data_IF_778366016128
#
_entry.id   IF_778366016128
#
_cell.length_a   1.000
_cell.length_b   1.000
_cell.length_c   1.000
_cell.angle_alpha   90.00
_cell.angle_beta   90.00
_cell.angle_gamma   90.00
#
_symmetry.space_group_name_H-M   'P 1'
#
loop_
_entity.id
_entity.type
_entity.pdbx_description
1 polymer ?
#
# COMPACT_ATOMS: atom_id res chain seq x y z
N UNK A 1 -3.52 0.15 -42.66
CA UNK A 1 -2.90 1.05 -41.58
C UNK A 1 -1.70 -0.16 -40.21
N UNK A 2 -2.14 -1.03 -39.90
CA UNK A 2 -1.83 -2.13 -39.28
C UNK A 2 -0.77 -2.76 -39.76
N UNK A 3 -0.54 -3.35 -40.90
CA UNK A 3 0.26 -4.26 -41.36
C UNK A 3 1.51 -2.79 -41.79
N UNK A 4 1.41 -1.63 -42.21
CA UNK A 4 2.25 -1.03 -42.33
C UNK A 4 3.54 -0.56 -41.44
N UNK A 5 2.16 -0.85 -40.09
CA UNK A 5 3.43 -0.39 -38.87
C UNK A 5 4.28 -1.90 -38.44
N UNK A 6 3.40 -2.69 -38.57
CA UNK A 6 4.29 -4.43 -38.55
C UNK A 6 5.08 -4.07 -39.30
N UNK A 7 4.90 -4.46 -40.49
CA UNK A 7 6.52 -4.02 -41.65
C UNK A 7 7.30 -3.38 -40.77
N UNK A 8 6.75 -1.78 -40.71
CA UNK A 8 8.02 -1.09 -40.13
C UNK A 8 8.94 -1.10 -38.80
N UNK A 9 7.94 -2.03 -37.83
CA UNK A 9 8.92 -2.66 -36.86
C UNK A 9 9.32 -3.80 -37.17
N UNK A 10 9.01 -4.42 -37.88
CA UNK A 10 9.85 -5.56 -38.76
C UNK A 10 11.41 -5.26 -39.18
N UNK A 11 11.31 -3.66 -40.22
CA UNK A 11 12.32 -3.24 -40.29
C UNK A 11 13.25 -2.60 -39.10
N UNK A 12 12.85 -2.53 -38.20
CA UNK A 12 13.82 -1.49 -37.42
C UNK A 12 13.27 -0.83 -36.51
N UNK A 13 12.13 -0.27 -36.91
CA UNK A 13 11.42 1.52 -36.17
C UNK A 13 11.19 1.04 -35.04
N UNK A 14 12.11 1.66 -34.04
CA UNK A 14 12.07 1.26 -32.58
C UNK A 14 10.30 1.82 -31.97
N UNK A 15 9.89 2.71 -32.78
CA UNK A 15 8.38 3.91 -32.25
C UNK A 15 7.28 2.85 -32.77
N UNK A 16 7.43 2.03 -34.00
CA UNK A 16 6.61 0.99 -34.84
C UNK A 16 6.50 -0.06 -33.73
N UNK A 17 7.78 -0.59 -33.66
CA UNK A 17 7.67 -1.66 -32.49
C UNK A 17 7.39 -1.62 -31.19
N UNK A 18 7.62 -0.30 -30.21
CA UNK A 18 6.46 0.23 -29.30
C UNK A 18 5.31 -0.04 -29.75
N UNK A 19 4.76 0.37 -30.23
CA UNK A 19 3.62 0.95 -30.42
C UNK A 19 2.66 -0.44 -30.21
N UNK A 20 3.60 -1.78 -31.34
CA UNK A 20 3.10 -2.77 -31.36
C UNK A 20 3.50 -3.80 -29.76
N UNK A 21 4.33 -3.42 -29.55
CA UNK A 21 5.00 -4.27 -27.88
C UNK A 21 3.59 -3.88 -27.11
N UNK A 22 2.93 -2.33 -27.04
CA UNK A 22 2.51 -2.13 -26.28
C UNK A 22 1.04 -2.63 -25.94
N UNK A 23 0.65 -3.06 -27.38
CA UNK A 23 -0.74 -4.24 -27.11
C UNK A 23 -0.08 -5.55 -26.93
N UNK A 24 0.85 -6.36 -26.82
CA UNK A 24 1.15 -7.33 -27.23
C UNK A 24 1.57 -8.10 -25.72
N UNK A 25 2.88 -7.01 -25.33
CA UNK A 25 3.22 -7.10 -23.53
C UNK A 25 1.96 -6.37 -22.55
N UNK A 26 1.67 -6.76 -21.57
CA UNK A 26 1.30 -6.22 -20.33
C UNK A 26 2.26 -5.37 -20.04
N UNK A 27 1.89 -3.99 -19.65
CA UNK A 27 2.98 -3.25 -18.84
C UNK A 27 2.97 -3.39 -17.87
N UNK A 28 4.19 -3.46 -17.69
CA UNK A 28 5.11 -4.25 -16.61
C UNK A 28 5.25 -2.88 -16.08
N UNK A 29 4.14 -3.03 -14.33
CA UNK A 29 3.72 -2.22 -13.13
C UNK A 29 4.84 -2.49 -12.92
N UNK A 30 5.55 -1.24 -12.54
CA UNK A 30 6.33 -1.03 -11.51
C UNK A 30 6.06 -1.60 -10.36
N UNK A 31 6.89 -2.62 -9.48
CA UNK A 31 6.20 -3.38 -8.08
C UNK A 31 7.39 -2.71 -7.53
N UNK A 32 7.12 -2.38 -6.37
CA UNK A 32 8.12 -1.95 -5.01
C UNK A 32 8.64 -3.58 -4.95
N UNK A 33 9.95 -3.50 -4.38
CA UNK A 33 10.19 -4.33 -4.52
C UNK A 33 9.93 -4.59 -2.36
N UNK A 34 9.74 -5.53 -2.09
CA UNK A 34 8.90 -6.43 -0.80
C UNK A 34 10.36 -5.74 0.22
N UNK A 35 9.62 -4.65 1.18
CA UNK A 35 10.25 -4.27 2.36
C UNK A 35 10.25 -5.73 3.47
N UNK A 36 11.14 -5.17 4.07
CA UNK A 36 11.17 -6.75 5.80
C UNK A 36 11.72 -5.63 6.42
N UNK A 37 11.02 -5.64 7.69
CA UNK A 37 11.23 -4.57 8.91
C UNK A 37 10.58 -4.92 9.62
N UNK A 38 11.04 -4.94 11.27
CA UNK A 38 10.06 -5.44 12.56
C UNK A 38 8.93 -4.88 12.36
N UNK A 39 7.45 -5.32 13.13
CA UNK A 39 6.25 -4.48 13.15
C UNK A 39 5.94 -5.69 14.49
N UNK A 40 5.70 -5.10 15.52
CA UNK A 40 4.75 -5.82 16.41
C UNK A 40 3.51 -5.13 17.03
N UNK A 41 2.80 -5.81 16.34
CA UNK A 41 1.02 -5.54 15.83
C UNK A 41 0.56 -5.28 17.54
N UNK A 42 1.51 -5.90 18.96
CA UNK A 42 0.85 -5.80 19.99
C UNK A 42 1.39 -4.65 20.70
N UNK A 43 1.87 -4.49 20.32
CA UNK A 43 2.72 -2.95 20.91
C UNK A 43 1.23 -1.15 20.78
N UNK A 44 1.40 -0.62 21.10
CA UNK A 44 0.94 0.81 21.27
C UNK A 44 0.95 1.33 20.17
N UNK A 45 -0.34 1.76 19.38
CA UNK A 45 -0.32 2.17 17.61
C UNK A 45 0.49 3.40 18.02
N UNK A 46 1.05 4.69 19.29
CA UNK A 46 2.37 5.30 18.78
C UNK A 46 3.67 4.31 18.50
N UNK A 47 3.90 3.42 19.10
CA UNK A 47 5.08 2.70 18.90
C UNK A 47 4.76 2.18 17.88
N UNK A 48 3.94 1.32 17.30
CA UNK A 48 3.67 0.87 15.96
C UNK A 48 4.48 2.07 14.66
N UNK A 49 3.69 3.04 14.92
CA UNK A 49 4.32 4.37 14.19
C UNK A 49 5.40 4.91 14.35
N UNK A 50 6.22 4.93 15.30
CA UNK A 50 7.78 4.97 15.73
C UNK A 50 8.58 4.03 15.05
N UNK A 51 8.09 2.48 14.96
CA UNK A 51 8.66 1.58 14.07
C UNK A 51 8.82 1.64 12.70
N UNK A 52 8.25 2.19 12.46
CA UNK A 52 8.14 2.46 10.90
C UNK A 52 8.63 3.80 10.26
N UNK A 53 8.80 4.18 11.26
CA UNK A 53 9.67 5.89 11.06
C UNK A 53 11.30 5.48 11.11
N UNK A 54 11.58 4.81 12.29
CA UNK A 54 12.40 4.06 12.34
C UNK A 54 13.11 3.28 10.95
N UNK A 55 12.65 2.58 10.57
CA UNK A 55 12.51 1.25 9.19
C UNK A 55 12.70 2.85 8.67
N UNK A 56 11.92 3.84 7.95
CA UNK A 56 12.30 4.63 6.81
C UNK A 56 13.23 5.26 6.91
N UNK A 57 13.79 5.76 8.59
CA UNK A 57 15.28 6.23 8.32
C UNK A 57 16.08 6.03 8.40
N UNK A 58 16.43 4.18 8.53
CA UNK A 58 17.08 3.15 8.42
C UNK A 58 17.21 2.99 6.87
N UNK A 59 16.63 3.42 5.81
CA UNK A 59 16.82 2.99 4.69
C UNK A 59 16.00 1.15 4.57
N UNK A 60 15.82 1.21 5.32
CA UNK A 60 14.64 -0.60 5.36
C UNK A 60 13.47 -0.27 4.43
N UNK A 61 12.57 0.64 4.67
CA UNK A 61 11.47 0.99 4.03
C UNK A 61 11.71 2.31 2.94
N UNK A 62 10.94 2.12 2.16
CA UNK A 62 10.81 3.53 1.07
C UNK A 62 9.92 4.47 1.68
N UNK A 63 9.99 5.94 1.90
CA UNK A 63 9.27 7.13 2.39
C UNK A 63 7.86 6.72 1.92
N UNK A 64 7.62 6.67 0.70
CA UNK A 64 5.85 6.43 -0.10
C UNK A 64 5.42 5.17 0.26
N UNK A 65 6.29 4.07 0.69
CA UNK A 65 5.52 2.80 1.36
C UNK A 65 5.74 2.99 2.77
N UNK A 66 6.05 3.88 3.63
CA UNK A 66 6.04 4.01 4.76
C UNK A 66 4.98 4.88 5.26
N UNK A 67 4.60 5.75 4.20
CA UNK A 67 3.50 6.71 4.77
C UNK A 67 2.30 5.77 4.24
N UNK A 68 2.27 4.38 3.51
CA UNK A 68 1.18 3.66 3.33
C UNK A 68 0.78 2.60 4.37
N UNK A 69 1.89 2.02 5.15
CA UNK A 69 2.13 1.61 6.35
C UNK A 69 1.39 2.47 7.40
N UNK A 70 1.98 3.37 7.61
CA UNK A 70 1.18 4.53 8.60
C UNK A 70 -0.34 4.75 8.42
N UNK A 71 -0.64 4.75 7.21
CA UNK A 71 -1.94 5.18 6.86
C UNK A 71 -3.27 3.88 6.87
N UNK A 72 -2.47 2.62 6.95
CA UNK A 72 -3.25 1.51 7.41
C UNK A 72 -3.52 1.23 8.59
N UNK A 73 -2.13 1.42 9.33
CA UNK A 73 -2.30 1.44 11.12
C UNK A 73 -2.68 2.14 11.52
N UNK A 74 -3.23 3.55 10.59
CA UNK A 74 -4.68 4.69 11.27
C UNK A 74 -5.57 4.20 10.95
N UNK A 75 -6.12 3.31 9.76
CA UNK A 75 -7.35 2.43 9.73
C UNK A 75 -7.84 1.60 10.89
N UNK A 76 -6.50 0.67 11.27
CA UNK A 76 -6.43 -0.28 12.58
C UNK A 76 -6.93 0.57 13.46
N UNK A 77 -6.76 2.04 13.77
CA UNK A 77 -6.77 2.42 14.77
C UNK A 77 -7.97 3.11 15.17
N UNK A 78 -8.74 3.92 14.06
CA UNK A 78 -10.29 3.84 14.15
C UNK A 78 -11.28 3.35 14.13
N UNK A 79 -10.89 1.61 14.12
CA UNK A 79 -11.78 0.36 14.46
C UNK A 79 -11.42 0.33 15.72
N UNK A 80 -10.37 0.29 16.38
CA UNK A 80 -10.06 -0.25 17.47
C UNK A 80 -10.98 0.67 18.45
N UNK A 81 -10.88 1.99 18.17
CA UNK A 81 -11.43 2.87 18.90
C UNK A 81 -13.17 3.06 18.90
N UNK A 82 -13.27 2.55 17.37
CA UNK A 82 -15.21 2.64 17.53
C UNK A 82 -15.36 1.17 18.92
N UNK A 83 -14.43 0.41 18.39
CA UNK A 83 -15.16 -1.21 19.64
C UNK A 83 -15.02 -0.34 20.87
N UNK A 84 -13.95 0.00 20.98
CA UNK A 84 -13.61 0.76 23.01
C UNK A 84 -15.07 1.47 22.78
N UNK A 85 -15.66 2.37 21.88
CA UNK A 85 -16.66 2.95 22.50
C UNK A 85 -17.90 2.22 22.33
N UNK A 86 -18.29 1.72 21.73
CA UNK A 86 -19.37 0.79 21.28
C UNK A 86 -19.30 -0.23 22.65
N UNK A 87 -18.43 -0.83 23.39
CA UNK A 87 -17.97 -1.83 24.64
C UNK A 87 -18.69 -0.66 25.59
N UNK A 88 -18.15 1.20 25.45
CA UNK A 88 -18.87 1.51 26.68
C UNK A 88 -20.21 2.35 26.80
N UNK A 89 -20.38 2.15 25.42
CA UNK A 89 -22.47 2.40 25.44
C UNK A 89 -22.38 1.08 26.09
N UNK A 90 -22.50 -0.11 25.37
CA UNK A 90 -23.05 -1.12 26.54
C UNK A 90 -23.13 -1.18 27.32
N UNK A 91 -21.90 -0.93 28.52
CA UNK A 91 -21.67 -0.95 29.94
C UNK A 91 -22.87 0.12 30.69
N UNK A 92 -23.06 1.38 29.76
CA UNK A 92 -23.77 2.43 30.15
C UNK A 92 -25.24 1.87 30.19
N UNK A 93 -25.54 1.65 28.98
CA UNK A 93 -27.08 1.17 29.01
C UNK A 93 -27.48 0.70 29.64
N UNK A 94 -26.46 -0.94 30.10
CA UNK A 94 -26.95 -2.08 31.23
C UNK A 94 -26.89 -1.33 32.49
N UNK A 95 -26.24 -0.46 33.21
CA UNK A 95 -26.05 0.79 34.14
C UNK A 95 -27.44 0.92 34.51
N UNK A 96 -28.35 1.77 33.17
CA UNK A 96 -29.44 2.91 33.27
C UNK A 96 -31.00 2.15 33.33
N UNK A 97 -30.53 0.69 32.85
CA UNK A 97 -31.91 -0.27 33.13
C UNK A 97 -31.92 -1.00 34.39
N UNK A 98 -31.08 -0.86 35.17
CA UNK A 98 -31.03 -1.51 36.56
C UNK A 98 -30.89 -0.87 37.96
#
# INVERSE_FOLDING_TARGET
>A
MVRVVIDKALEGDMTAAGLVLSRLMPPVKAQSEPVQFNLDPELPIGKQIEAVLGAVAAGEVPPDVGQQIIAMIGTLSNVRKNEELEQRIIQLEAKEIT
#
